data_IF_527112567790
#
_entry.id   IF_527112567790
#
_cell.length_a   1.000
_cell.length_b   1.000
_cell.length_c   1.000
_cell.angle_alpha   90.00
_cell.angle_beta   90.00
_cell.angle_gamma   90.00
#
_symmetry.space_group_name_H-M   'P 1'
#
loop_
_entity.id
_entity.type
_entity.pdbx_description
1 polymer ?
#
# COMPACT_ATOMS: atom_id res chain seq x y z
N UNK A 1 2.40 -25.82 24.47
CA UNK A 1 1.57 -25.95 23.53
C UNK A 1 1.46 -24.29 23.58
N UNK A 2 2.05 -23.57 22.99
CA UNK A 2 2.10 -22.16 21.65
C UNK A 2 0.72 -22.01 20.95
N UNK A 3 -0.24 -21.52 21.31
CA UNK A 3 -1.60 -21.24 20.60
C UNK A 3 -0.62 -20.84 19.01
N UNK A 4 -0.73 -21.17 17.58
CA UNK A 4 -0.42 -21.21 16.45
C UNK A 4 -2.03 -20.30 15.90
N UNK A 5 -1.61 -19.17 16.34
CA UNK A 5 -2.33 -18.31 15.49
C UNK A 5 -2.28 -18.00 14.66
N UNK A 6 -3.60 -18.85 13.76
CA UNK A 6 -3.99 -18.66 12.06
C UNK A 6 -4.52 -17.98 11.17
N UNK A 7 -4.48 -16.43 12.06
CA UNK A 7 -5.18 -15.50 12.04
C UNK A 7 -4.05 -14.74 11.80
N UNK A 8 -3.12 -14.33 10.39
CA UNK A 8 -2.31 -13.31 10.12
C UNK A 8 -3.47 -12.19 9.13
N UNK A 9 -3.61 -11.35 9.33
CA UNK A 9 -4.13 -10.19 8.06
C UNK A 9 -3.90 -8.75 8.39
N UNK A 10 -4.64 -7.83 7.26
CA UNK A 10 -4.31 -6.66 7.66
C UNK A 10 -6.22 -6.21 8.25
N UNK A 11 -5.59 -4.81 9.01
CA UNK A 11 -6.50 -4.55 9.39
C UNK A 11 -6.80 -2.80 9.21
N UNK A 12 -7.44 -2.06 9.11
CA UNK A 12 -7.99 -0.48 9.50
C UNK A 12 -8.84 -0.09 10.35
N UNK A 13 -8.09 0.95 10.92
CA UNK A 13 -8.91 2.06 11.22
C UNK A 13 -9.78 3.11 11.07
N UNK A 14 -10.90 4.02 10.78
CA UNK A 14 -11.21 5.36 10.20
C UNK A 14 -11.95 6.10 10.76
N UNK A 15 -11.57 7.14 11.07
CA UNK A 15 -12.74 7.73 11.67
C UNK A 15 -13.41 8.36 10.99
N UNK A 16 -13.44 8.73 9.60
CA UNK A 16 -14.27 9.00 8.13
C UNK A 16 -15.36 8.05 7.92
N UNK A 17 -16.09 8.15 7.26
CA UNK A 17 -17.33 6.71 7.26
C UNK A 17 -16.37 6.70 5.90
N UNK A 18 -16.64 4.35 6.23
CA UNK A 18 -16.23 3.90 4.66
C UNK A 18 -17.83 4.05 3.96
N UNK A 19 -17.81 3.91 2.88
CA UNK A 19 -18.96 3.80 2.05
C UNK A 19 -19.06 2.41 1.75
N UNK A 20 -17.89 1.81 1.51
CA UNK A 20 -17.54 0.66 1.12
C UNK A 20 -16.41 -0.17 1.82
N UNK A 21 -16.48 -1.45 2.01
CA UNK A 21 -15.15 -2.11 2.00
C UNK A 21 -15.20 -3.80 1.64
N UNK A 22 -14.20 -3.84 0.84
CA UNK A 22 -14.09 -5.12 -0.26
C UNK A 22 -12.99 -6.11 -0.11
N UNK A 23 -12.86 -6.85 0.15
CA UNK A 23 -12.30 -7.96 0.69
C UNK A 23 -11.51 -8.88 -0.65
N UNK A 24 -10.33 -8.99 -0.64
CA UNK A 24 -10.06 -9.09 -2.52
C UNK A 24 -9.22 -10.25 -1.70
N UNK A 25 -8.99 -11.53 -1.90
CA UNK A 25 -8.06 -12.56 -1.98
C UNK A 25 -7.48 -12.92 -2.74
N UNK A 26 -6.06 -13.19 -2.93
CA UNK A 26 -5.42 -13.77 -3.82
C UNK A 26 -5.27 -15.13 -3.87
N UNK A 27 -5.43 -16.35 -4.98
CA UNK A 27 -5.71 -17.57 -4.72
C UNK A 27 -4.83 -18.05 -4.28
N UNK A 28 -3.34 -17.28 -4.66
CA UNK A 28 -2.03 -18.30 -4.00
C UNK A 28 -1.09 -17.42 -2.90
N UNK A 29 -0.65 -18.24 -1.94
CA UNK A 29 0.71 -17.04 -0.90
C UNK A 29 -0.21 -17.85 0.57
N UNK A 30 0.34 -17.10 1.46
CA UNK A 30 -0.32 -17.09 2.95
C UNK A 30 -0.67 -15.18 3.19
N UNK A 31 -0.15 -14.44 2.55
CA UNK A 31 -0.65 -13.20 2.45
C UNK A 31 -1.37 -13.50 1.51
N UNK A 32 -2.72 -13.04 1.61
CA UNK A 32 -3.54 -13.28 0.27
C UNK A 32 -4.81 -11.87 0.27
N UNK A 33 -4.55 -11.08 0.99
CA UNK A 33 -5.70 -10.48 1.25
C UNK A 33 -5.40 -8.64 0.69
N UNK A 34 -6.00 -8.28 -0.14
CA UNK A 34 -5.96 -6.58 0.05
C UNK A 34 -7.39 -5.85 0.52
N UNK A 35 -7.44 -5.19 1.33
CA UNK A 35 -8.48 -4.37 1.22
C UNK A 35 -8.90 -2.98 0.45
N UNK A 36 -9.99 -3.48 0.16
CA UNK A 36 -10.19 -2.02 -0.85
C UNK A 36 -10.94 -0.99 0.01
N UNK A 37 -10.96 0.02 0.20
CA UNK A 37 -11.76 0.99 1.14
C UNK A 37 -12.45 2.47 0.29
N UNK A 38 -13.76 2.30 0.15
CA UNK A 38 -14.09 3.53 -0.74
C UNK A 38 -14.65 4.32 0.54
N UNK A 39 -13.87 5.59 0.26
CA UNK A 39 -14.15 6.65 1.00
C UNK A 39 -15.02 7.60 0.25
N UNK A 40 -15.32 8.88 0.88
CA UNK A 40 -15.93 9.86 -0.23
C UNK A 40 -15.50 10.38 -1.30
N UNK A 41 -14.03 10.60 -1.26
CA UNK A 41 -13.65 11.55 -2.32
C UNK A 41 -12.11 10.13 -2.79
N UNK A 42 -11.94 9.45 -2.23
CA UNK A 42 -10.58 8.56 -2.91
C UNK A 42 -10.58 6.96 -1.75
N UNK A 43 -10.21 6.19 -2.75
CA UNK A 43 -10.41 4.60 -2.91
C UNK A 43 -8.17 4.31 -1.79
N UNK A 44 -8.64 3.34 -1.08
CA UNK A 44 -7.86 3.03 -0.43
C UNK A 44 -7.43 1.19 -0.52
N UNK A 45 -6.33 0.61 -1.10
CA UNK A 45 -6.10 -0.65 -1.54
C UNK A 45 -5.06 -0.71 -0.29
N UNK A 46 -5.14 -1.80 0.54
CA UNK A 46 -4.59 -1.74 2.00
C UNK A 46 -3.61 -3.09 1.53
N UNK A 47 -2.71 -3.15 1.25
CA UNK A 47 -1.80 -4.71 0.84
C UNK A 47 -0.44 -4.87 2.11
N UNK A 48 -0.51 -6.41 1.61
CA UNK A 48 0.74 -7.02 2.36
C UNK A 48 1.11 -7.74 1.60
N UNK A 49 1.95 -7.86 0.65
CA UNK A 49 2.31 -8.75 -0.24
C UNK A 49 3.30 -9.93 0.02
N UNK A 50 3.48 -11.23 -0.63
CA UNK A 50 4.54 -11.95 -0.49
C UNK A 50 5.55 -11.96 -0.50
N UNK A 51 6.61 -12.48 0.70
CA UNK A 51 8.19 -12.26 0.36
C UNK A 51 8.57 -12.96 -0.82
N UNK A 52 8.32 -13.70 -1.34
CA UNK A 52 8.87 -14.38 -2.86
C UNK A 52 8.43 -13.60 -3.74
N UNK A 53 9.37 -12.86 -4.97
CA UNK A 53 9.43 -12.58 -6.05
C UNK A 53 8.14 -13.36 -6.90
N UNK A 54 8.16 -14.42 -6.87
CA UNK A 54 7.46 -15.06 -8.36
C UNK A 54 5.71 -14.74 -7.67
N UNK A 55 5.36 -14.94 -6.45
CA UNK A 55 4.46 -15.26 -5.96
C UNK A 55 3.86 -13.17 -5.32
N UNK A 56 4.57 -12.58 -5.37
CA UNK A 56 4.52 -10.97 -5.13
C UNK A 56 4.18 -10.47 -6.21
N UNK A 57 5.15 -11.03 -7.69
CA UNK A 57 4.49 -11.06 -9.44
C UNK A 57 3.25 -10.80 -9.73
N UNK A 58 2.75 -12.04 -9.23
CA UNK A 58 1.59 -12.61 -9.36
C UNK A 58 0.56 -11.87 -8.62
N UNK A 59 0.61 -11.28 -7.45
CA UNK A 59 -0.19 -10.37 -6.74
C UNK A 59 -0.39 -8.98 -7.67
N UNK A 60 1.06 -8.41 -7.97
CA UNK A 60 0.96 -7.59 -8.60
C UNK A 60 0.39 -7.50 -9.49
N UNK A 61 0.18 -7.95 -10.37
CA UNK A 61 -0.41 -8.34 -11.46
C UNK A 61 -1.95 -8.16 -11.16
N UNK A 62 -2.52 -9.18 -10.08
CA UNK A 62 -4.11 -9.08 -9.62
C UNK A 62 -4.48 -7.87 -9.15
N UNK A 63 -3.25 -6.79 -8.43
CA UNK A 63 -3.20 -5.51 -7.65
C UNK A 63 -3.72 -4.67 -8.97
N UNK A 64 -2.54 -4.59 -10.13
CA UNK A 64 -3.12 -3.96 -11.05
C UNK A 64 -4.67 -4.04 -11.73
N UNK A 65 -5.09 -5.79 -11.92
CA UNK A 65 -6.37 -5.29 -12.08
C UNK A 65 -7.19 -4.94 -12.37
N UNK A 66 -7.32 -4.57 -10.37
CA UNK A 66 -7.79 -4.32 -9.11
C UNK A 66 -8.36 -2.32 -9.88
N UNK A 67 -7.04 -1.97 -9.24
CA UNK A 67 -6.38 -0.54 -9.71
C UNK A 67 -6.80 0.24 -10.83
N UNK A 68 -6.92 -0.48 -12.34
CA UNK A 68 -7.06 -0.06 -13.26
C UNK A 68 -8.66 -0.08 -13.53
N UNK A 69 -9.78 -0.49 -12.77
CA UNK A 69 -11.60 -0.64 -12.74
C UNK A 69 -11.77 0.52 -11.88
N UNK A 70 -10.55 1.26 -10.99
CA UNK A 70 -11.21 2.44 -10.32
C UNK A 70 -11.23 3.70 -11.37
N UNK A 71 -12.24 4.45 -11.27
CA UNK A 71 -12.56 5.83 -11.60
C UNK A 71 -11.93 6.75 -11.00
N UNK A 72 -11.51 6.53 -9.71
CA UNK A 72 -11.74 7.35 -8.66
C UNK A 72 -10.02 7.75 -8.48
N UNK A 73 -9.66 8.49 -7.21
CA UNK A 73 -8.40 8.98 -6.78
C UNK A 73 -8.36 7.91 -6.23
N UNK A 74 -6.98 7.19 -5.73
CA UNK A 74 -7.31 6.08 -4.91
C UNK A 74 -5.37 6.20 -4.70
N UNK A 75 -5.34 5.51 -3.50
CA UNK A 75 -3.73 5.01 -2.81
C UNK A 75 -4.23 4.01 -2.43
N UNK A 76 -2.44 2.97 -2.99
CA UNK A 76 -2.17 1.70 -2.89
C UNK A 76 -0.55 1.84 -1.90
N UNK A 77 -1.36 0.83 -0.47
CA UNK A 77 -0.45 1.30 0.81
C UNK A 77 -0.05 -0.33 1.43
N UNK A 78 0.98 -0.08 2.20
CA UNK A 78 1.20 -1.01 2.82
C UNK A 78 2.87 -1.66 2.74
N UNK A 79 2.80 -3.52 3.23
CA UNK A 79 4.26 -4.12 3.16
C UNK A 79 4.15 -4.39 2.04
N UNK A 80 5.09 -4.16 0.83
CA UNK A 80 5.24 -4.63 -0.30
C UNK A 80 6.21 -5.86 -0.57
N UNK A 81 7.23 -6.14 0.99
CA UNK A 81 7.98 -7.13 0.93
C UNK A 81 9.41 -7.13 -0.28
N UNK A 82 9.61 -6.06 -0.91
CA UNK A 82 10.63 -5.93 -1.73
C UNK A 82 12.29 -6.40 -1.22
N UNK A 83 12.38 -7.46 -0.45
CA UNK A 83 14.01 -7.84 -0.09
C UNK A 83 14.70 -8.09 -1.33
N UNK A 84 14.33 -8.79 -2.27
CA UNK A 84 14.72 -8.72 -3.26
C UNK A 84 15.14 -7.80 -5.03
N UNK A 85 14.10 -6.48 -4.28
CA UNK A 85 14.31 -5.80 -5.61
C UNK A 85 13.36 -5.02 -5.59
N UNK A 86 12.96 -4.09 -6.42
CA UNK A 86 12.08 -2.94 -6.52
C UNK A 86 11.36 -3.16 -7.86
N UNK A 87 11.74 -4.10 -8.73
CA UNK A 87 11.87 -4.01 -10.08
C UNK A 87 9.80 -3.78 -10.58
N UNK A 88 9.15 -4.97 -10.09
CA UNK A 88 7.61 -5.21 -10.04
C UNK A 88 7.02 -3.82 -9.25
N UNK A 89 7.82 -3.34 -8.96
CA UNK A 89 7.16 -1.80 -7.71
C UNK A 89 7.05 -0.66 -8.93
N UNK A 90 8.17 -0.27 -9.97
CA UNK A 90 8.20 0.71 -11.01
C UNK A 90 7.76 0.22 -11.88
N UNK A 91 7.49 -1.52 -12.26
CA UNK A 91 6.44 -1.94 -13.43
C UNK A 91 5.05 -1.83 -13.27
N UNK A 92 4.85 -1.70 -11.61
CA UNK A 92 3.52 -1.48 -11.41
C UNK A 92 2.64 -0.03 -11.52
N UNK A 93 3.65 1.08 -10.80
CA UNK A 93 3.72 2.39 -10.97
C UNK A 93 4.06 2.92 -12.22
N UNK A 94 4.56 2.66 -12.90
CA UNK A 94 4.71 2.95 -14.84
C UNK A 94 3.00 2.36 -14.89
N UNK A 95 2.69 1.43 -15.15
CA UNK A 95 1.67 1.27 -15.77
C UNK A 95 0.56 1.61 -15.27
N UNK A 96 0.40 2.03 -14.14
CA UNK A 96 -0.99 2.34 -13.08
C UNK A 96 -0.72 4.07 -13.05
N UNK A 97 0.48 4.51 -13.87
CA UNK A 97 0.83 6.35 -13.68
C UNK A 97 0.86 6.73 -11.74
N UNK A 98 0.82 5.55 -11.23
CA UNK A 98 1.49 5.78 -9.73
C UNK A 98 2.64 6.28 -9.23
N UNK A 99 2.88 7.62 -8.30
CA UNK A 99 3.55 7.78 -7.78
C UNK A 99 4.05 7.83 -6.19
N UNK A 100 5.24 7.50 -6.21
CA UNK A 100 5.66 7.33 -4.95
C UNK A 100 5.84 8.26 -3.38
N UNK A 101 4.78 8.46 -2.77
CA UNK A 101 4.50 9.62 -1.64
C UNK A 101 5.86 9.67 -0.84
N UNK A 102 6.61 8.48 -0.79
CA UNK A 102 8.50 8.83 -0.25
C UNK A 102 9.43 8.69 -1.18
N UNK A 103 9.41 9.84 -1.86
CA UNK A 103 10.30 10.65 -3.07
C UNK A 103 11.63 11.05 -2.03
N UNK A 104 12.01 10.78 -0.53
CA UNK A 104 13.55 10.76 -0.49
C UNK A 104 13.83 9.03 -0.42
N UNK A 105 12.92 8.02 -0.90
CA UNK A 105 13.31 6.51 -1.11
C UNK A 105 13.91 6.32 0.77
N UNK A 106 12.96 6.49 1.59
CA UNK A 106 13.39 6.57 3.11
C UNK A 106 12.92 5.11 3.67
N UNK A 107 14.25 4.14 4.08
CA UNK A 107 13.92 2.57 4.55
C UNK A 107 13.25 2.90 5.76
N UNK A 108 12.25 2.29 6.12
CA UNK A 108 11.45 1.56 6.79
C UNK A 108 11.33 0.27 7.80
N UNK A 109 12.57 -0.93 7.19
CA UNK A 109 13.02 -1.72 7.99
C UNK A 109 14.06 -2.24 8.05
N UNK A 110 14.91 -2.69 9.19
CA UNK A 110 14.19 -2.90 10.41
C UNK A 110 14.30 -1.37 11.28
N UNK A 111 13.14 -1.28 11.52
CA UNK A 111 12.72 -0.15 12.30
C UNK A 111 13.85 0.59 13.16
N UNK A 112 14.95 -0.64 13.58
CA UNK A 112 16.32 0.35 14.95
C UNK A 112 17.19 0.62 14.04
N UNK A 113 17.74 0.42 13.07
CA UNK A 113 18.39 0.24 11.80
C UNK A 113 18.19 0.07 10.77
N UNK A 114 17.34 1.18 9.89
CA UNK A 114 16.29 1.28 8.70
C UNK A 114 17.37 0.94 7.20
N UNK A 115 16.97 0.28 6.67
CA UNK A 115 18.11 -0.32 5.49
C UNK A 115 17.52 -0.75 4.46
N UNK A 116 16.34 -0.84 4.51
CA UNK A 116 15.07 -1.18 3.34
C UNK A 116 14.26 -0.83 3.44
N UNK A 117 14.19 -0.38 1.81
CA UNK A 117 12.51 0.05 1.88
C UNK A 117 11.59 -0.48 1.43
N UNK A 118 10.76 -0.98 2.81
CA UNK A 118 9.44 -2.54 1.93
C UNK A 118 8.28 -1.74 2.26
N UNK A 119 8.12 -0.96 2.71
CA UNK A 119 6.74 -0.06 2.79
C UNK A 119 6.55 0.75 2.03
N UNK A 120 5.84 0.86 1.14
CA UNK A 120 5.28 2.01 -0.11
C UNK A 120 3.68 2.56 0.49
N UNK A 121 3.24 3.74 -0.06
CA UNK A 121 2.25 4.40 0.14
C UNK A 121 2.15 5.01 -1.59
N UNK A 122 1.84 3.99 -2.40
CA UNK A 122 1.93 5.09 -3.77
C UNK A 122 0.71 5.34 -3.85
N UNK A 123 0.29 6.71 -5.22
CA UNK A 123 -1.21 7.40 -4.89
C UNK A 123 -1.54 7.44 -6.39
N UNK A 124 -2.54 8.05 -7.20
CA UNK A 124 -2.40 8.37 -8.35
C UNK A 124 -2.67 9.80 -8.44
N UNK A 125 -2.34 10.18 -9.96
CA UNK A 125 -1.96 11.51 -10.26
C UNK A 125 -2.53 12.86 -9.38
N UNK A 126 -4.09 12.11 -9.01
CA UNK A 126 -4.91 13.33 -8.67
C UNK A 126 -4.68 13.68 -7.26
N UNK A 127 -3.71 12.80 -6.28
CA UNK A 127 -3.74 12.68 -5.42
C UNK A 127 -2.07 13.93 -4.95
N UNK A 128 -2.87 15.26 -4.67
CA UNK A 128 -1.26 15.89 -3.97
C UNK A 128 -1.11 15.65 -2.19
N UNK A 129 0.31 15.07 -2.38
CA UNK A 129 0.92 15.28 -1.32
C UNK A 129 1.65 16.07 -0.91
N UNK A 130 0.85 16.77 0.42
CA UNK A 130 1.23 17.95 1.49
C UNK A 130 2.20 17.80 2.22
N UNK A 131 2.32 16.30 2.89
CA UNK A 131 3.38 16.00 3.56
C UNK A 131 3.90 14.31 3.83
N UNK A 132 4.65 14.22 3.80
CA UNK A 132 5.04 12.52 3.92
C UNK A 132 6.18 12.36 5.46
N UNK A 133 6.09 11.84 6.12
CA UNK A 133 7.31 11.19 7.42
C UNK A 133 7.16 9.78 7.71
N UNK A 134 8.25 9.37 8.22
CA UNK A 134 8.40 8.39 9.10
C UNK A 134 8.89 8.42 10.45
N UNK A 135 8.53 9.16 11.41
CA UNK A 135 8.62 9.10 12.70
C UNK A 135 9.15 7.58 13.23
N UNK A 136 10.19 8.02 14.30
CA UNK A 136 11.23 6.98 14.78
C UNK A 136 10.31 6.28 15.80
N UNK A 137 9.61 5.74 15.77
CA UNK A 137 8.41 4.63 16.33
C UNK A 137 8.35 3.42 15.97
N UNK A 138 9.74 2.90 16.94
CA UNK A 138 9.49 1.19 17.16
C UNK A 138 8.87 0.70 17.92
N UNK A 139 7.58 0.63 17.87
CA UNK A 139 6.38 -0.44 18.36
C UNK A 139 6.76 -1.20 17.68
N UNK A 140 7.30 -1.58 16.15
CA UNK A 140 7.03 -2.82 15.59
C UNK A 140 8.88 -2.76 14.70
N UNK A 141 8.69 -4.00 14.19
CA UNK A 141 10.16 -4.13 13.35
C UNK A 141 9.76 -3.16 12.10
N UNK A 142 9.30 -2.00 11.52
CA UNK A 142 8.87 -1.74 10.51
C UNK A 142 8.75 -0.13 11.06
N UNK A 143 9.30 0.81 10.19
CA UNK A 143 8.99 2.45 10.91
C UNK A 143 7.50 2.41 10.31
N UNK A 144 6.36 3.81 10.99
CA UNK A 144 4.92 3.81 10.45
C UNK A 144 5.66 4.81 9.53
N UNK A 145 4.65 4.84 8.38
CA UNK A 145 5.05 5.68 7.11
C UNK A 145 3.01 6.83 7.38
N UNK A 146 3.48 8.00 7.27
CA UNK A 146 2.52 9.30 7.40
C UNK A 146 2.19 9.90 6.30
N UNK A 147 1.16 10.04 5.80
CA UNK A 147 0.59 10.86 4.77
C UNK A 147 -0.66 11.92 4.95
N UNK A 148 -0.17 13.31 4.67
CA UNK A 148 -1.20 13.99 4.82
C UNK A 148 -0.98 14.49 2.56
N UNK A 149 -2.53 15.02 2.61
CA UNK A 149 -2.38 14.64 1.40
C UNK A 149 -3.95 15.67 1.25
N UNK A 150 -4.37 16.48 -0.34
CA UNK A 150 -4.87 16.39 -0.59
C UNK A 150 -5.65 16.06 -2.00
N UNK A 151 -7.07 15.92 -2.38
CA UNK A 151 -7.14 15.25 -3.47
C UNK A 151 -7.62 16.41 -4.73
N UNK A 152 -6.95 16.71 -5.45
CA UNK A 152 -6.83 17.93 -6.63
C UNK A 152 -8.33 17.33 -7.79
N UNK A 153 -9.35 17.80 -7.05
CA UNK A 153 -10.26 17.81 -8.61
C UNK A 153 -10.19 18.48 -9.41
N UNK A 154 -10.56 17.66 -10.76
CA UNK A 154 -10.70 18.44 -12.13
C UNK A 154 -10.76 19.59 -12.10
N UNK A 155 -9.58 20.35 -12.21
CA UNK A 155 -10.18 22.21 -12.67
C UNK A 155 -10.88 21.67 -13.96
N UNK A 156 -12.29 21.48 -14.14
CA UNK A 156 -13.05 21.64 -15.42
C UNK A 156 -13.64 22.85 -15.55
N UNK A 157 -12.86 24.10 -15.93
CA UNK A 157 -13.20 25.48 -16.32
C UNK A 157 -13.46 25.02 -18.01
#
# INVERSE_FOLDING_TARGET
HVPVYNQQGNAFLAKNTIQEARYHYFEKGMKKLVIELELEEVTFFLVHLALTYRKRSEQIIHLYEMIRKTDRPYIVAGDFNTFMGEQEIHLLMAASQLENANVLNLPSYPSRQPKRHLDFILHSPEIRVTNFRMPDCRLSDHLPLILDFEVVGDSTD
#
